data_IF_418833407726
#
_entry.id   IF_418833407726
#
_cell.length_a   1.000
_cell.length_b   1.000
_cell.length_c   1.000
_cell.angle_alpha   90.00
_cell.angle_beta   90.00
_cell.angle_gamma   90.00
#
_symmetry.space_group_name_H-M   'P 1'
#
loop_
_entity.id
_entity.type
_entity.pdbx_description
1 polymer ?
#
# COMPACT_ATOMS: atom_id res chain seq x y z
N UNK A 1 -57.37 -2.35 -13.79
CA UNK A 1 -56.80 -3.04 -14.95
C UNK A 1 -56.48 -1.56 -15.36
N UNK A 2 -54.41 -1.27 -15.33
CA UNK A 2 -54.05 -2.06 -15.60
C UNK A 2 -52.28 -2.14 -14.54
N UNK A 3 -51.93 -3.03 -14.12
CA UNK A 3 -51.04 -3.47 -13.07
C UNK A 3 -50.10 -3.47 -13.87
N UNK A 4 -49.88 -3.09 -14.88
CA UNK A 4 -48.32 -3.41 -15.97
C UNK A 4 -47.44 -2.67 -15.94
N UNK A 5 -48.08 -0.85 -15.62
CA UNK A 5 -46.47 -0.19 -16.28
C UNK A 5 -45.49 -0.30 -14.79
N UNK A 6 -45.81 -0.79 -13.64
CA UNK A 6 -44.97 -0.82 -13.11
C UNK A 6 -43.83 -1.56 -12.43
N UNK A 7 -44.03 -2.91 -13.24
CA UNK A 7 -43.34 -4.03 -13.40
C UNK A 7 -42.15 -4.14 -14.05
N UNK A 8 -42.02 -2.80 -15.22
CA UNK A 8 -40.54 -2.92 -16.03
C UNK A 8 -39.82 -2.60 -15.73
N UNK A 9 -39.12 -2.12 -14.70
CA UNK A 9 -37.85 -1.04 -13.84
C UNK A 9 -37.31 -1.89 -12.83
N UNK A 10 -37.44 -3.40 -13.43
CA UNK A 10 -36.68 -4.35 -12.70
C UNK A 10 -35.39 -4.81 -13.36
N UNK A 11 -34.23 -4.61 -13.71
CA UNK A 11 -32.87 -5.52 -13.76
C UNK A 11 -32.39 -4.29 -15.15
N UNK A 12 -32.19 -3.37 -15.30
CA UNK A 12 -30.51 -3.27 -15.64
C UNK A 12 -29.72 -2.75 -14.56
N UNK A 13 -29.09 -4.32 -14.34
CA UNK A 13 -27.91 -4.70 -13.26
C UNK A 13 -27.25 -3.83 -14.13
N UNK A 14 -25.68 -3.12 -14.17
CA UNK A 14 -24.68 -2.78 -14.71
C UNK A 14 -24.00 -3.35 -15.65
N UNK A 15 -23.99 -3.90 -16.65
CA UNK A 15 -23.80 -4.66 -17.54
C UNK A 15 -22.21 -5.40 -16.96
N UNK A 16 -21.85 -5.56 -16.72
CA UNK A 16 -20.48 -5.63 -15.67
C UNK A 16 -20.61 -7.05 -14.59
N UNK A 17 -22.19 -6.54 -14.14
CA UNK A 17 -23.08 -7.69 -13.43
C UNK A 17 -23.94 -8.93 -14.23
N UNK A 18 -24.11 -8.52 -14.99
CA UNK A 18 -24.72 -9.25 -16.09
C UNK A 18 -23.48 -10.81 -16.36
N UNK A 19 -22.28 -9.85 -17.34
CA UNK A 19 -21.43 -10.76 -17.35
C UNK A 19 -20.50 -11.64 -15.95
N UNK A 20 -20.41 -10.89 -14.97
CA UNK A 20 -20.22 -11.95 -14.22
C UNK A 20 -21.15 -12.99 -13.35
N UNK A 21 -22.59 -12.44 -13.64
CA UNK A 21 -23.60 -13.44 -13.80
C UNK A 21 -23.78 -15.07 -14.39
N UNK A 22 -22.82 -14.98 -15.84
CA UNK A 22 -22.79 -16.15 -16.40
C UNK A 22 -21.41 -16.67 -16.17
N UNK A 23 -20.64 -15.98 -16.05
CA UNK A 23 -19.30 -16.28 -15.84
C UNK A 23 -19.56 -17.33 -14.39
N UNK A 24 -20.35 -17.03 -13.58
CA UNK A 24 -20.26 -17.72 -12.23
C UNK A 24 -20.69 -19.32 -12.68
N UNK A 25 -21.61 -19.23 -13.63
CA UNK A 25 -22.39 -20.68 -14.56
C UNK A 25 -21.11 -21.47 -15.38
N UNK A 26 -20.17 -20.96 -15.33
CA UNK A 26 -19.43 -21.48 -16.58
C UNK A 26 -18.49 -22.82 -15.61
N UNK A 27 -17.99 -23.84 -16.22
CA UNK A 27 -17.06 -24.77 -15.31
C UNK A 27 -15.55 -24.05 -15.62
N UNK A 28 -14.59 -24.77 -14.70
CA UNK A 28 -13.27 -24.36 -14.50
C UNK A 28 -12.66 -24.44 -16.20
N UNK A 29 -12.98 -25.23 -16.68
CA UNK A 29 -12.42 -25.50 -18.23
C UNK A 29 -12.69 -24.35 -18.85
N UNK A 30 -14.17 -24.09 -18.93
CA UNK A 30 -14.63 -23.04 -19.95
C UNK A 30 -14.20 -21.84 -19.30
N UNK A 31 -13.85 -21.57 -18.59
CA UNK A 31 -12.98 -20.21 -18.12
C UNK A 31 -12.05 -20.02 -17.88
N UNK A 32 -10.90 -20.85 -17.83
CA UNK A 32 -9.58 -21.68 -18.82
C UNK A 32 -9.35 -21.06 -20.38
N UNK A 33 -10.65 -21.48 -21.01
CA UNK A 33 -10.86 -21.11 -22.09
C UNK A 33 -10.81 -19.91 -22.25
N UNK A 34 -11.84 -19.43 -21.78
CA UNK A 34 -11.81 -17.76 -21.83
C UNK A 34 -11.25 -16.74 -21.53
N UNK A 35 -10.28 -17.65 -20.85
CA UNK A 35 -9.28 -16.26 -20.21
C UNK A 35 -8.14 -16.56 -21.37
N UNK A 36 -7.95 -17.47 -22.08
CA UNK A 36 -7.00 -18.12 -23.32
C UNK A 36 -7.11 -17.29 -24.32
N UNK A 37 -9.15 -17.23 -25.10
CA UNK A 37 -9.07 -16.70 -25.59
C UNK A 37 -8.90 -15.00 -25.88
N UNK A 38 -9.24 -14.38 -23.81
CA UNK A 38 -8.56 -13.26 -24.23
C UNK A 38 -7.33 -12.68 -24.11
N UNK A 39 -6.43 -13.42 -23.69
CA UNK A 39 -5.20 -13.80 -23.85
C UNK A 39 -4.70 -13.29 -25.46
N UNK A 40 -5.49 -14.12 -26.54
CA UNK A 40 -5.30 -14.21 -27.79
C UNK A 40 -5.76 -13.11 -28.48
N UNK A 41 -6.73 -12.41 -27.76
CA UNK A 41 -7.45 -10.91 -28.42
C UNK A 41 -6.83 -9.59 -28.09
N UNK A 42 -6.55 -10.14 -27.12
CA UNK A 42 -5.95 -8.81 -26.01
C UNK A 42 -4.26 -9.28 -25.26
N UNK A 43 -3.47 -9.41 -25.78
CA UNK A 43 -2.00 -9.73 -25.54
C UNK A 43 -1.26 -9.39 -24.41
N UNK A 44 -1.70 -7.68 -24.60
CA UNK A 44 -1.44 -6.54 -23.40
C UNK A 44 -2.20 -6.56 -22.11
N UNK A 45 -3.10 -7.71 -22.15
CA UNK A 45 -4.00 -8.52 -20.70
C UNK A 45 -2.78 -8.93 -19.81
N UNK A 46 -2.36 -9.94 -20.88
CA UNK A 46 -1.07 -11.08 -20.11
C UNK A 46 -0.14 -10.81 -18.87
N UNK A 47 0.01 -9.41 -19.02
CA UNK A 47 1.02 -9.30 -17.47
C UNK A 47 -0.07 -8.54 -16.70
N UNK A 48 -0.94 -8.06 -16.59
CA UNK A 48 -2.41 -7.91 -15.37
C UNK A 48 -2.67 -9.04 -15.13
N UNK A 49 -3.07 -10.12 -15.79
CA UNK A 49 -3.33 -11.66 -15.08
C UNK A 49 -2.16 -12.17 -14.90
N UNK A 50 -0.92 -12.41 -14.72
CA UNK A 50 0.23 -12.80 -14.24
C UNK A 50 0.49 -12.13 -13.00
N UNK A 51 0.04 -10.75 -12.96
CA UNK A 51 0.10 -9.80 -12.06
C UNK A 51 -1.64 -10.11 -10.59
N UNK A 52 -2.12 -10.74 -11.58
CA UNK A 52 -3.80 -11.08 -10.45
C UNK A 52 -3.11 -12.35 -10.09
N UNK A 53 -2.79 -13.21 -10.37
CA UNK A 53 -2.50 -14.94 -10.21
C UNK A 53 -1.66 -14.43 -8.83
N UNK A 54 -0.55 -13.55 -9.30
CA UNK A 54 0.30 -13.86 -7.63
C UNK A 54 -0.40 -13.03 -6.91
N UNK A 55 -1.68 -12.66 -6.57
CA UNK A 55 -2.21 -11.81 -5.50
C UNK A 55 -2.67 -12.76 -4.77
N UNK A 56 -2.63 -12.13 -3.43
CA UNK A 56 -3.45 -12.96 -2.28
C UNK A 56 -5.04 -12.44 -2.41
N UNK A 57 -5.68 -13.72 -3.29
CA UNK A 57 -7.66 -13.10 -3.14
C UNK A 57 -7.81 -12.86 -1.85
N UNK A 58 -8.61 -11.55 -1.90
CA UNK A 58 -8.81 -11.30 -0.43
C UNK A 58 -9.74 -12.22 0.19
N UNK A 59 -10.54 -13.39 -0.32
CA UNK A 59 -11.48 -14.11 -0.25
C UNK A 59 -10.63 -15.69 -0.06
N UNK A 60 -9.72 -16.00 0.12
CA UNK A 60 -8.95 -17.36 -0.20
C UNK A 60 -8.32 -17.07 1.70
N UNK A 61 -8.05 -16.49 2.31
CA UNK A 61 -7.70 -16.25 4.00
C UNK A 61 -9.26 -16.17 4.50
N UNK A 62 -10.28 -15.99 4.22
CA UNK A 62 -11.41 -15.49 4.64
C UNK A 62 -12.38 -16.76 5.67
N UNK A 63 -11.56 -18.26 5.18
CA UNK A 63 -12.32 -19.33 5.85
C UNK A 63 -11.19 -19.81 6.40
N UNK A 64 -11.40 -19.17 8.04
CA UNK A 64 -11.12 -19.24 8.80
C UNK A 64 -10.86 -18.07 9.77
N UNK A 65 -11.58 -17.75 10.57
CA UNK A 65 -11.32 -16.68 11.73
C UNK A 65 -10.19 -17.35 12.49
N UNK A 66 -8.85 -17.53 11.75
CA UNK A 66 -7.52 -17.34 12.91
C UNK A 66 -6.99 -15.81 12.75
N UNK A 67 -7.43 -15.18 14.18
CA UNK A 67 -6.83 -13.91 14.04
C UNK A 67 -5.21 -13.99 13.99
N UNK A 68 -4.80 -13.87 13.26
CA UNK A 68 -3.17 -13.75 12.49
C UNK A 68 -2.60 -13.10 14.00
N UNK A 69 -1.28 -13.80 13.84
CA UNK A 69 -0.59 -13.29 15.24
C UNK A 69 0.17 -11.73 14.87
N UNK A 70 -0.21 -10.69 15.75
CA UNK A 70 0.24 -9.53 15.10
C UNK A 70 1.67 -8.91 14.66
N UNK A 71 2.61 -10.28 15.25
CA UNK A 71 3.66 -10.21 14.97
C UNK A 71 4.68 -11.27 13.62
N UNK A 72 3.58 -11.95 13.07
CA UNK A 72 4.25 -12.97 12.40
C UNK A 72 3.80 -12.90 10.88
N UNK A 73 4.81 -12.36 10.21
CA UNK A 73 5.11 -12.24 8.58
C UNK A 73 4.66 -13.41 7.82
N UNK A 74 3.44 -13.59 7.50
CA UNK A 74 2.92 -14.73 6.57
C UNK A 74 3.32 -14.71 5.28
N UNK A 75 3.28 -13.28 4.65
CA UNK A 75 3.13 -12.96 3.63
C UNK A 75 4.93 -12.83 2.67
N UNK A 76 4.50 -13.19 1.55
CA UNK A 76 5.92 -13.45 0.40
C UNK A 76 5.93 -12.22 0.12
N UNK A 77 6.54 -11.08 0.44
CA UNK A 77 7.15 -9.95 0.03
C UNK A 77 7.79 -9.76 -1.92
N UNK A 78 7.88 -11.17 -2.26
CA UNK A 78 8.80 -10.81 -3.82
C UNK A 78 7.65 -11.40 -4.58
N UNK A 79 6.04 -11.30 -4.24
CA UNK A 79 5.06 -11.35 -5.10
C UNK A 79 4.46 -10.19 -4.89
N UNK A 80 4.57 -9.19 -4.00
CA UNK A 80 4.12 -8.09 -3.95
C UNK A 80 5.01 -7.14 -4.57
N UNK A 81 6.27 -6.95 -4.66
CA UNK A 81 7.47 -6.67 -5.47
C UNK A 81 7.14 -6.57 -6.80
N UNK A 82 7.37 -7.93 -7.20
CA UNK A 82 6.49 -8.75 -8.94
C UNK A 82 5.15 -7.96 -9.54
N UNK A 83 4.31 -7.76 -8.49
CA UNK A 83 3.09 -7.09 -8.86
C UNK A 83 3.14 -6.04 -8.89
N UNK A 84 4.17 -5.14 -8.53
CA UNK A 84 4.50 -3.62 -8.45
C UNK A 84 5.10 -3.04 -9.80
N UNK A 85 6.05 -4.10 -9.75
CA UNK A 85 7.28 -3.93 -11.38
C UNK A 85 6.09 -4.41 -12.17
N UNK A 86 5.31 -5.20 -12.31
CA UNK A 86 4.33 -5.87 -13.34
C UNK A 86 3.32 -4.59 -13.86
N UNK A 87 2.36 -3.86 -12.56
CA UNK A 87 1.82 -2.55 -12.65
C UNK A 87 2.65 -1.19 -13.62
N UNK A 88 3.84 -1.28 -13.29
CA UNK A 88 4.42 -0.58 -13.69
C UNK A 88 4.67 -0.24 -15.48
N UNK A 89 5.24 -1.66 -15.54
CA UNK A 89 5.58 -2.18 -16.96
C UNK A 89 4.39 -1.98 -17.83
N UNK A 90 3.22 -2.29 -17.38
CA UNK A 90 1.59 -2.47 -18.00
C UNK A 90 1.52 -1.40 -18.28
N UNK A 91 1.96 0.21 -17.27
CA UNK A 91 1.16 1.34 -17.44
C UNK A 91 1.76 2.45 -18.86
N UNK A 92 2.82 1.79 -19.13
CA UNK A 92 3.53 2.18 -19.81
C UNK A 92 3.93 4.06 -19.98
N UNK A 93 4.18 4.55 -20.77
CA UNK A 93 4.28 6.28 -20.94
C UNK A 93 3.15 7.03 -21.12
N UNK A 94 2.89 8.32 -20.59
CA UNK A 94 1.40 9.07 -20.69
C UNK A 94 0.76 9.29 -19.96
N UNK A 95 0.30 10.07 -20.02
CA UNK A 95 -1.04 10.62 -19.06
C UNK A 95 -1.86 9.51 -18.30
N UNK A 96 -2.15 8.48 -19.51
CA UNK A 96 -3.47 7.36 -18.89
C UNK A 96 -2.70 6.39 -17.85
N UNK A 97 -1.15 6.34 -17.81
CA UNK A 97 -0.03 5.52 -17.16
C UNK A 97 -0.61 5.47 -15.44
N UNK A 98 -0.53 6.85 -15.24
CA UNK A 98 -0.12 7.25 -13.60
C UNK A 98 -1.79 6.87 -12.99
N UNK A 99 -2.99 7.18 -13.67
CA UNK A 99 -4.01 7.03 -13.01
C UNK A 99 -4.09 5.13 -12.79
N UNK A 100 -3.89 4.47 -14.06
CA UNK A 100 -3.59 3.35 -13.86
C UNK A 100 -3.00 2.17 -12.87
N UNK A 101 -1.86 2.87 -12.76
CA UNK A 101 -0.76 2.58 -11.27
C UNK A 101 -1.71 3.27 -10.00
N UNK A 102 -1.74 4.25 -9.51
CA UNK A 102 -2.53 4.99 -8.60
C UNK A 102 -3.70 3.90 -8.38
N UNK A 103 -4.49 3.25 -9.40
CA UNK A 103 -5.57 2.38 -9.22
C UNK A 103 -5.03 1.16 -8.47
N UNK A 104 -3.60 0.62 -8.75
CA UNK A 104 -3.05 -0.57 -8.56
C UNK A 104 -2.76 -0.37 -7.07
N UNK A 105 -1.31 0.62 -7.01
CA UNK A 105 -1.13 1.19 -5.78
C UNK A 105 -2.39 0.85 -4.65
N UNK A 106 -2.91 1.77 -5.09
CA UNK A 106 -4.45 1.88 -4.04
C UNK A 106 -4.87 0.59 -3.47
N UNK A 107 -5.13 -0.60 -4.58
CA UNK A 107 -5.39 -1.78 -4.42
C UNK A 107 -4.26 -2.57 -3.92
N UNK A 108 -3.47 -2.70 -3.77
CA UNK A 108 -2.33 -2.88 -2.74
C UNK A 108 -2.45 -2.58 -2.06
N UNK A 109 -2.41 -1.25 -1.37
CA UNK A 109 -2.57 -0.39 0.13
C UNK A 109 -3.91 -0.65 0.81
N UNK A 110 -4.84 -1.33 -0.28
CA UNK A 110 -5.99 -1.81 0.40
C UNK A 110 -5.94 -2.96 1.05
N UNK A 111 -5.08 -3.85 0.19
CA UNK A 111 -4.17 -5.65 1.24
C UNK A 111 -3.32 -5.06 2.55
N UNK A 112 -2.84 -3.97 2.69
CA UNK A 112 -2.43 -3.54 4.53
C UNK A 112 -3.44 -3.33 5.10
N UNK A 113 -4.73 -2.70 4.64
CA UNK A 113 -5.73 -2.08 5.19
C UNK A 113 -6.64 -3.86 5.26
N UNK A 114 -6.71 -4.46 4.95
CA UNK A 114 -7.11 -5.88 5.16
C UNK A 114 -6.11 -7.12 6.49
N UNK A 115 -5.35 -6.61 6.20
CA UNK A 115 -4.54 -7.35 7.68
C UNK A 115 -4.13 -6.43 8.54
N UNK A 116 -4.64 -4.66 8.59
CA UNK A 116 -4.61 -4.15 9.88
C UNK A 116 -6.14 -4.41 10.38
N UNK A 117 -6.80 -4.84 9.58
CA UNK A 117 -8.50 -5.03 9.97
C UNK A 117 -8.21 -6.43 10.90
N UNK A 118 -7.67 -7.06 10.37
CA UNK A 118 -7.14 -8.49 10.82
C UNK A 118 -6.42 -8.90 12.12
N UNK A 119 -6.20 -7.65 12.29
CA UNK A 119 -4.82 -7.82 13.21
C UNK A 119 -3.67 -8.33 13.48
N UNK A 120 -3.41 -8.84 11.83
CA UNK A 120 -1.32 -9.39 11.28
C UNK A 120 -0.62 -7.80 10.80
N UNK A 121 -0.58 -7.03 12.09
CA UNK A 121 0.53 -5.70 11.64
C UNK A 121 1.77 -6.19 11.16
N UNK A 122 2.58 -7.29 11.26
CA UNK A 122 3.80 -7.69 10.39
C UNK A 122 3.38 -7.54 9.02
N UNK A 123 2.18 -7.96 8.90
CA UNK A 123 1.45 -8.14 7.00
C UNK A 123 0.98 -7.07 6.75
N UNK A 124 0.55 -6.57 7.69
CA UNK A 124 -0.10 -4.90 6.93
C UNK A 124 1.08 -3.91 6.96
N UNK A 125 2.16 -3.70 7.58
CA UNK A 125 3.46 -3.18 7.46
C UNK A 125 4.08 -3.29 6.51
N UNK A 126 4.38 -4.38 6.51
CA UNK A 126 5.08 -5.35 5.26
C UNK A 126 4.58 -4.74 3.86
N UNK A 127 2.93 -4.53 3.98
CA UNK A 127 3.00 -3.86 2.69
C UNK A 127 2.88 -2.44 2.15
N UNK A 128 2.14 -1.67 3.25
CA UNK A 128 2.14 -0.66 3.43
C UNK A 128 3.93 0.50 2.85
N UNK A 129 4.71 -0.47 3.58
CA UNK A 129 6.12 -0.15 3.02
C UNK A 129 6.60 -0.58 2.14
N UNK A 130 6.08 -1.99 1.20
CA UNK A 130 6.77 -1.96 0.21
C UNK A 130 5.75 -1.17 -1.17
N UNK A 131 4.52 -1.26 -0.83
CA UNK A 131 3.94 -0.04 -1.81
C UNK A 131 4.78 1.03 -1.73
N UNK A 132 4.85 2.18 -0.33
CA UNK A 132 5.13 3.38 -0.42
C UNK A 132 6.67 3.57 -0.72
N UNK A 133 7.55 2.63 -0.53
CA UNK A 133 8.94 2.63 -0.95
C UNK A 133 9.01 2.35 -2.54
N UNK A 134 8.75 1.49 -2.93
CA UNK A 134 8.62 1.68 -4.45
C UNK A 134 7.56 2.55 -5.44
N UNK A 135 6.36 3.36 -4.88
CA UNK A 135 6.46 4.50 -5.63
C UNK A 135 7.07 5.68 -5.19
N UNK A 136 8.01 5.61 -4.08
CA UNK A 136 8.55 7.05 -3.94
C UNK A 136 9.76 6.86 -4.58
N UNK A 137 10.44 5.74 -5.21
CA UNK A 137 11.59 5.03 -5.81
C UNK A 137 11.43 5.62 -7.45
N UNK A 138 9.89 5.68 -7.58
CA UNK A 138 9.65 5.77 -9.12
C UNK A 138 9.00 7.43 -9.68
N UNK A 139 8.60 7.68 -8.39
CA UNK A 139 7.87 9.36 -8.40
C UNK A 139 8.40 10.06 -9.44
N UNK A 140 9.62 10.16 -9.67
CA UNK A 140 10.00 11.04 -10.55
C UNK A 140 9.90 10.70 -12.00
N UNK A 141 9.54 9.38 -12.02
CA UNK A 141 9.66 8.81 -13.31
C UNK A 141 8.05 9.05 -14.04
N UNK A 142 7.03 9.34 -13.21
CA UNK A 142 5.58 9.07 -13.33
C UNK A 142 5.18 10.64 -14.07
N UNK A 143 4.14 10.68 -14.69
CA UNK A 143 3.58 11.53 -14.93
C UNK A 143 2.32 12.03 -14.37
N UNK A 144 1.95 13.33 -14.01
CA UNK A 144 0.96 13.57 -12.85
C UNK A 144 0.95 13.00 -11.50
N UNK A 145 1.63 13.38 -10.76
CA UNK A 145 2.52 12.00 -9.95
C UNK A 145 1.51 12.72 -8.54
N UNK A 146 0.58 13.54 -8.57
CA UNK A 146 -0.43 14.10 -7.57
C UNK A 146 -0.99 12.42 -6.80
N UNK A 147 -1.34 12.04 -7.80
CA UNK A 147 -2.65 11.02 -7.05
C UNK A 147 -1.83 9.85 -6.57
N UNK A 148 -0.22 9.53 -7.29
CA UNK A 148 0.81 8.31 -6.51
C UNK A 148 0.79 9.31 -5.40
N UNK A 149 1.39 10.48 -5.15
CA UNK A 149 1.33 10.89 -3.63
C UNK A 149 0.43 11.00 -2.70
N UNK A 150 -0.88 11.01 -2.93
CA UNK A 150 -1.99 10.69 -2.76
C UNK A 150 -1.75 9.15 -1.45
N UNK A 151 -1.21 8.35 -2.24
CA UNK A 151 -1.40 6.96 -2.13
C UNK A 151 -0.26 6.60 -0.97
N UNK A 152 0.54 6.93 -1.76
CA UNK A 152 1.67 6.95 -0.88
C UNK A 152 1.34 7.77 0.67
N UNK A 153 0.98 8.74 0.79
CA UNK A 153 0.25 9.60 1.91
C UNK A 153 -0.82 8.33 2.37
N UNK A 154 -1.52 7.74 2.12
CA UNK A 154 -2.90 6.80 2.31
C UNK A 154 -1.59 5.36 2.96
N UNK A 155 -1.29 4.77 2.28
CA UNK A 155 -0.25 4.21 2.41
C UNK A 155 0.64 4.50 4.31
N UNK A 156 1.63 6.02 4.12
CA UNK A 156 2.14 6.66 5.20
C UNK A 156 1.23 6.04 6.22
N UNK A 157 -0.19 6.40 6.36
CA UNK A 157 -1.47 6.93 7.25
C UNK A 157 -1.30 5.42 7.78
N UNK A 158 -1.55 4.33 7.41
CA UNK A 158 -1.12 2.29 7.33
C UNK A 158 -0.23 2.42 7.80
N UNK A 159 1.31 2.55 7.80
CA UNK A 159 2.17 2.30 8.77
C UNK A 159 1.98 3.24 10.11
N UNK A 160 1.58 4.82 9.91
CA UNK A 160 1.60 5.08 11.15
C UNK A 160 0.57 4.53 12.27
N UNK A 161 -0.48 4.30 12.01
CA UNK A 161 -1.49 3.53 12.53
C UNK A 161 -0.49 1.89 13.20
N UNK A 162 0.01 1.23 12.15
CA UNK A 162 1.04 0.32 12.65
C UNK A 162 1.71 0.40 13.53
N UNK A 163 2.19 1.60 13.58
CA UNK A 163 3.33 2.27 15.14
C UNK A 163 2.61 2.38 15.98
N UNK A 164 1.64 3.22 15.88
CA UNK A 164 0.72 3.31 17.28
C UNK A 164 0.23 2.49 17.80
N UNK A 165 -0.63 1.31 17.02
CA UNK A 165 -0.83 0.39 17.80
C UNK A 165 -0.11 -0.35 18.70
N UNK A 166 1.57 -0.45 18.21
CA UNK A 166 2.17 -1.47 18.92
C UNK A 166 2.56 -1.29 20.18
N UNK A 167 2.21 0.06 20.91
CA UNK A 167 1.58 0.58 22.56
C UNK A 167 1.31 -0.47 23.06
N UNK A 168 0.04 -0.52 22.32
CA UNK A 168 -1.46 -1.24 23.04
C UNK A 168 -1.38 -2.65 22.93
N UNK A 169 -0.41 -3.44 21.78
CA UNK A 169 -0.54 -4.75 21.92
C UNK A 169 -0.12 -5.47 22.69
N UNK A 170 -0.08 -6.55 23.45
CA UNK A 170 0.25 -7.59 24.21
C UNK A 170 2.29 -7.96 23.32
N UNK A 171 2.67 -8.29 24.51
CA UNK A 171 4.29 -8.22 24.10
C UNK A 171 4.48 -9.28 23.31
N UNK A 172 3.66 -10.46 23.16
CA UNK A 172 3.92 -11.51 22.31
C UNK A 172 3.33 -11.51 20.93
N UNK A 173 2.47 -10.13 20.46
CA UNK A 173 1.98 -9.62 19.30
C UNK A 173 2.38 -8.56 19.14
N UNK A 174 3.64 -7.62 19.52
CA UNK A 174 4.36 -6.80 19.07
C UNK A 174 5.03 -7.35 17.79
N UNK A 175 5.15 -6.51 17.28
CA UNK A 175 6.32 -6.35 15.93
C UNK A 175 7.44 -6.54 16.55
N UNK A 176 8.82 -7.71 16.08
CA UNK A 176 9.89 -8.00 16.33
C UNK A 176 10.77 -6.64 16.19
N UNK A 177 11.70 -6.42 16.77
CA UNK A 177 13.01 -4.84 16.49
C UNK A 177 13.25 -4.59 15.26
N UNK A 178 13.22 -6.02 14.26
CA UNK A 178 13.88 -5.74 12.76
C UNK A 178 12.45 -5.30 12.33
N UNK A 179 11.18 -5.78 12.55
CA UNK A 179 10.08 -5.32 11.41
C UNK A 179 9.57 -3.39 12.26
N UNK A 180 10.13 -3.29 13.42
CA UNK A 180 9.91 -2.16 13.61
C UNK A 180 11.18 -0.67 12.89
N UNK A 181 12.16 -1.51 13.01
CA UNK A 181 13.62 -0.56 12.10
C UNK A 181 12.75 -0.55 10.45
N UNK A 182 12.10 -1.72 10.53
CA UNK A 182 11.06 -1.43 8.82
C UNK A 182 10.59 -0.22 8.32
N UNK A 183 9.69 -0.78 9.63
CA UNK A 183 9.02 0.64 10.03
C UNK A 183 8.78 2.10 9.81
N UNK A 184 9.52 2.17 10.69
CA UNK A 184 10.74 3.43 11.17
C UNK A 184 11.16 3.75 9.85
N UNK A 185 11.72 3.14 9.32
CA UNK A 185 12.74 3.16 7.85
C UNK A 185 12.17 3.69 6.92
N UNK A 186 10.74 3.12 6.95
CA UNK A 186 9.58 3.56 5.73
C UNK A 186 8.90 4.56 5.86
N UNK A 187 8.38 5.22 7.40
CA UNK A 187 8.16 6.39 8.00
C UNK A 187 8.62 7.28 7.83
N UNK A 188 9.93 7.01 8.26
CA UNK A 188 11.17 8.25 7.81
C UNK A 188 11.28 8.44 6.18
N UNK A 189 11.64 8.05 5.29
CA UNK A 189 11.68 7.65 3.28
C UNK A 189 9.96 8.69 2.77
N UNK A 190 9.04 8.11 3.71
CA UNK A 190 7.89 8.98 3.16
C UNK A 190 7.86 10.27 3.77
N UNK A 191 8.45 10.75 4.97
CA UNK A 191 8.80 11.96 5.77
C UNK A 191 9.34 13.19 4.95
N UNK A 192 10.71 12.40 4.28
CA UNK A 192 11.76 12.84 3.31
C UNK A 192 11.14 13.13 1.87
N UNK A 193 10.45 12.46 1.28
CA UNK A 193 9.32 12.28 0.21
C UNK A 193 8.84 13.76 0.20
N UNK A 194 7.58 13.85 1.36
CA UNK A 194 6.76 14.69 1.61
C UNK A 194 7.34 16.15 2.23
N UNK A 195 8.74 16.18 2.24
CA UNK A 195 9.66 17.41 2.24
C UNK A 195 10.15 17.57 0.88
N UNK A 196 10.41 17.01 0.03
CA UNK A 196 10.88 17.53 -0.75
C UNK A 196 9.61 17.54 -2.12
N UNK A 197 8.38 16.61 -2.46
CA UNK A 197 7.37 16.82 -3.07
C UNK A 197 6.23 17.14 -2.70
N UNK A 198 6.01 17.28 -1.07
CA UNK A 198 4.92 17.54 -0.20
C UNK A 198 3.81 16.34 -0.74
N UNK A 199 2.51 16.70 0.01
CA UNK A 199 1.70 15.28 -0.40
C UNK A 199 1.40 14.35 0.61
N UNK A 200 2.24 14.52 1.50
CA UNK A 200 1.89 14.05 2.93
C UNK A 200 1.44 14.56 4.12
N UNK A 201 0.24 14.23 4.05
CA UNK A 201 -0.28 14.82 5.36
C UNK A 201 -0.08 14.43 6.33
N UNK A 202 0.18 12.98 6.81
CA UNK A 202 0.27 11.69 7.49
C UNK A 202 1.24 12.87 9.09
N UNK A 203 1.30 13.19 10.14
CA UNK A 203 2.07 13.37 11.00
C UNK A 203 3.11 12.38 11.55
N UNK A 204 3.76 12.45 10.47
CA UNK A 204 5.05 11.23 10.70
C UNK A 204 5.79 11.32 11.67
N UNK A 205 6.06 12.36 12.02
CA UNK A 205 7.16 13.66 13.08
C UNK A 205 6.77 13.01 14.46
N UNK A 206 5.42 13.58 14.93
CA UNK A 206 4.76 13.66 15.86
C UNK A 206 4.29 11.28 16.10
N UNK A 207 3.78 10.59 15.39
CA UNK A 207 4.52 9.20 15.26
C UNK A 207 5.38 9.15 15.62
N UNK A 208 6.45 8.98 15.01
CA UNK A 208 7.80 8.52 15.51
C UNK A 208 8.13 9.45 17.37
N UNK A 209 7.90 10.51 17.34
CA UNK A 209 8.09 11.06 18.24
C UNK A 209 7.04 10.42 19.73
N UNK A 210 6.14 9.54 19.50
CA UNK A 210 5.05 9.36 20.67
C UNK A 210 5.50 7.95 20.91
N UNK A 211 6.39 7.40 19.79
CA UNK A 211 6.29 5.65 19.90
C UNK A 211 7.38 5.13 19.78
N UNK A 212 8.65 5.72 19.59
CA UNK A 212 9.95 4.98 19.51
C UNK A 212 10.54 4.79 20.82
N UNK A 213 11.29 3.71 21.41
CA UNK A 213 11.77 3.48 22.22
C UNK A 213 13.34 4.41 22.12
N UNK A 214 14.09 4.39 23.21
CA UNK A 214 15.24 5.20 22.95
C UNK A 214 16.85 4.56 22.11
N UNK A 215 16.46 3.21 22.14
CA UNK A 215 17.10 2.75 21.11
C UNK A 215 16.41 3.49 19.81
N UNK A 216 15.55 3.19 20.17
CA UNK A 216 14.85 3.79 18.29
C UNK A 216 15.00 5.13 17.85
N UNK A 217 15.03 5.84 18.75
CA UNK A 217 15.09 7.36 19.22
C UNK A 217 16.74 7.47 18.66
N UNK A 218 17.70 6.73 19.60
CA UNK A 218 18.85 7.21 18.56
C UNK A 218 19.18 6.84 17.12
N UNK A 219 18.69 5.75 16.96
CA UNK A 219 19.00 5.41 15.81
C UNK A 219 18.40 6.43 14.40
N UNK A 220 16.69 6.88 14.72
CA UNK A 220 15.91 7.88 14.06
C UNK A 220 17.04 9.32 14.34
N UNK A 221 17.89 10.11 15.12
CA UNK A 221 18.47 11.13 15.71
C UNK A 221 19.96 10.74 14.57
N UNK A 222 20.30 9.78 14.93
CA UNK A 222 21.71 9.32 13.76
C UNK A 222 21.06 9.47 12.36
N UNK A 223 20.07 9.21 11.86
CA UNK A 223 19.35 9.61 10.51
C UNK A 223 19.46 10.87 9.93
N UNK A 224 18.90 11.54 11.81
CA UNK A 224 18.47 13.03 10.76
C UNK A 224 19.48 14.01 10.98
N UNK A 225 20.66 13.08 11.90
CA UNK A 225 21.98 14.01 11.33
C UNK A 225 22.64 13.59 10.28
N UNK A 226 22.84 12.43 9.84
CA UNK A 226 23.24 12.11 8.58
C UNK A 226 22.58 13.21 7.57
N UNK A 227 21.42 13.26 7.09
CA UNK A 227 21.21 14.33 6.43
C UNK A 227 21.12 15.32 6.37
N UNK A 228 21.50 16.62 7.79
CA UNK A 228 21.91 17.36 8.12
C UNK A 228 23.19 17.60 7.49
N UNK A 229 24.23 16.40 7.78
CA UNK A 229 25.74 17.14 7.62
C UNK A 229 25.74 16.46 5.89
N UNK A 230 25.10 15.72 5.13
CA UNK A 230 25.58 15.69 3.87
C UNK A 230 25.26 17.09 2.74
N UNK A 231 24.97 18.04 3.70
CA UNK A 231 24.82 19.38 3.18
C UNK A 231 23.56 19.72 1.41
N UNK A 232 23.47 18.66 1.14
CA UNK A 232 22.48 18.92 -0.04
C UNK A 232 20.79 19.61 0.52
N UNK A 233 20.03 19.71 1.72
CA UNK A 233 19.14 19.86 2.04
C UNK A 233 18.97 21.47 1.29
N UNK A 234 17.85 21.74 1.50
CA UNK A 234 17.89 23.15 0.75
C UNK A 234 17.46 24.28 2.27
N UNK A 235 17.63 25.39 2.39
CA UNK A 235 17.15 26.00 3.84
C UNK A 235 15.99 25.43 4.50
N UNK A 236 14.87 25.44 3.33
CA UNK A 236 13.75 24.71 3.94
C UNK A 236 13.44 23.57 5.00
N UNK A 237 14.55 22.21 3.39
CA UNK A 237 14.75 21.17 4.15
C UNK A 237 15.17 20.91 5.54
N UNK A 238 16.33 21.90 5.92
CA UNK A 238 17.52 22.02 7.15
C UNK A 238 16.32 22.40 8.27
N UNK A 239 15.47 23.51 7.97
CA UNK A 239 15.05 23.73 9.24
C UNK A 239 13.67 22.51 9.31
N UNK A 240 13.10 21.95 8.79
CA UNK A 240 12.05 20.95 8.75
C UNK A 240 13.22 19.70 9.98
N UNK A 241 14.34 19.46 9.31
CA UNK A 241 15.07 18.33 10.01
C UNK A 241 15.61 18.57 11.20
N UNK A 242 16.54 20.00 11.42
CA UNK A 242 16.30 20.35 12.99
C UNK A 242 15.10 20.45 13.89
N UNK A 243 13.77 20.68 13.23
CA UNK A 243 12.93 20.91 14.10
C UNK A 243 12.39 19.57 14.39
N UNK A 244 12.40 18.30 13.65
CA UNK A 244 12.34 16.97 13.87
C UNK A 244 13.11 16.53 15.29
N UNK A 245 14.56 16.67 14.89
CA UNK A 245 15.70 16.64 15.75
C UNK A 245 15.61 17.00 17.02
N UNK A 246 14.79 18.57 17.39
CA UNK A 246 14.50 19.04 18.45
C UNK A 246 13.04 18.10 18.99
N UNK A 247 12.08 18.05 18.26
CA UNK A 247 11.04 17.43 19.23
C UNK A 247 11.43 15.88 19.64
N UNK A 248 12.47 15.12 18.62
CA UNK A 248 12.76 14.07 19.68
C UNK A 248 13.75 13.68 20.55
N UNK A 249 14.06 15.25 21.18
CA UNK A 249 14.67 15.34 22.08
C UNK A 249 13.69 16.31 23.51
N UNK A 250 13.18 16.53 23.07
CA UNK A 250 12.12 17.04 24.05
C UNK A 250 11.24 15.67 25.04
N UNK A 251 10.96 14.71 24.91
CA UNK A 251 10.19 13.39 24.88
C UNK A 251 10.94 13.16 25.81
#
# INVERSE_FOLDING_TARGET
MTEDAQAAKARAGKPETAVLGQLRKKSHEELLFLVEQLLERQPDIKPLIELLIELPLPNASQQGKTSGKGNTRTLNLSSIRKQLDGALYYAGGGWESAGLIATELSRLCGIGDGFAEAGEWANAQAVYAAVTGEAIARYEELEDEWQIAAIIDDCTAGLALCLDTQRELPEDERLSAADREELLTALFESWKFGQDYGGIDTDVVGTIVRNVSEEERELVEEWLRQEIGSGQATKWRNQSLVGFLVKLQEV
#
